data_IF_901786593558
#
_entry.id   IF_901786593558
#
_cell.length_a   1.000
_cell.length_b   1.000
_cell.length_c   1.000
_cell.angle_alpha   90.00
_cell.angle_beta   90.00
_cell.angle_gamma   90.00
#
_symmetry.space_group_name_H-M   'P 1'
#
loop_
_entity.id
_entity.type
_entity.pdbx_description
1 polymer ?
#
# COMPACT_ATOMS: atom_id res chain seq x y z
N UNK A 1 2.24 -27.75 -3.62
CA UNK A 1 2.75 -26.69 -3.36
C UNK A 1 2.11 -25.55 -3.27
N UNK A 2 2.26 -24.45 -2.27
CA UNK A 2 1.17 -24.09 -1.39
C UNK A 2 0.99 -22.89 -2.13
N UNK A 3 1.47 -22.52 -3.05
CA UNK A 3 1.42 -21.33 -3.92
C UNK A 3 -0.11 -21.65 -4.78
N UNK A 4 0.22 -22.73 -5.36
CA UNK A 4 -0.92 -23.68 -6.44
C UNK A 4 -1.95 -23.64 -5.88
N UNK A 5 -2.03 -24.18 -4.92
CA UNK A 5 -3.67 -23.66 -4.09
C UNK A 5 -4.00 -22.54 -3.42
N UNK A 6 -3.13 -21.57 -3.89
CA UNK A 6 -3.80 -20.23 -3.03
C UNK A 6 -4.66 -19.76 -4.28
N UNK A 7 -5.76 -19.44 -3.28
CA UNK A 7 -7.26 -18.93 -4.34
C UNK A 7 -7.15 -17.47 -3.53
N UNK A 8 -7.72 -16.11 -4.67
CA UNK A 8 -7.67 -14.84 -4.29
C UNK A 8 -8.96 -14.90 -3.63
N UNK A 9 -9.67 -14.49 -2.39
CA UNK A 9 -11.08 -14.08 -2.27
C UNK A 9 -11.05 -13.45 -1.06
N UNK A 10 -9.92 -12.89 -0.72
CA UNK A 10 -9.89 -11.89 0.48
C UNK A 10 -8.56 -11.09 0.34
N UNK A 11 -8.64 -9.80 0.87
CA UNK A 11 -7.58 -9.05 0.74
C UNK A 11 -6.22 -9.85 1.53
N UNK A 12 -6.32 -10.51 2.33
CA UNK A 12 -5.02 -10.84 3.22
C UNK A 12 -4.37 -12.02 2.14
N UNK A 13 -5.62 -12.78 1.58
CA UNK A 13 -4.71 -13.62 -0.01
C UNK A 13 -3.73 -13.05 -0.71
N UNK A 14 -4.26 -11.43 -1.19
CA UNK A 14 -3.24 -10.59 -1.77
C UNK A 14 -1.76 -10.53 -0.90
N UNK A 15 -2.20 -10.30 -0.10
CA UNK A 15 -1.18 -9.83 1.33
C UNK A 15 -0.33 -10.81 1.31
N UNK A 16 -0.52 -12.10 1.46
CA UNK A 16 0.23 -13.33 1.47
C UNK A 16 0.79 -13.32 0.17
N UNK A 17 0.61 -13.12 -0.81
CA UNK A 17 0.88 -13.49 -2.27
C UNK A 17 1.86 -12.37 -2.64
N UNK A 18 1.79 -11.24 -1.90
CA UNK A 18 2.85 -9.90 -2.30
C UNK A 18 4.12 -10.06 -1.23
N UNK A 19 3.70 -10.99 -0.14
CA UNK A 19 4.70 -10.76 0.99
C UNK A 19 5.67 -12.10 0.45
N UNK A 20 5.06 -13.18 -0.40
CA UNK A 20 6.21 -14.25 -0.76
C UNK A 20 7.09 -13.38 -2.10
N UNK A 21 6.52 -12.92 -2.77
CA UNK A 21 7.65 -11.97 -3.30
C UNK A 21 8.43 -11.28 -3.25
N UNK A 22 8.99 -11.01 -2.07
CA UNK A 22 9.73 -10.38 -1.16
C UNK A 22 11.02 -11.34 -1.23
N UNK A 23 11.04 -12.58 -1.05
CA UNK A 23 11.57 -13.74 -1.32
C UNK A 23 11.97 -13.99 -2.65
N UNK A 24 13.14 -13.30 -2.76
CA UNK A 24 13.84 -13.32 -4.52
C UNK A 24 14.36 -14.68 -4.40
N UNK A 25 14.70 -15.28 -3.77
CA UNK A 25 15.27 -16.60 -4.16
C UNK A 25 14.16 -17.97 -4.68
N UNK A 26 13.11 -17.87 -3.60
CA UNK A 26 12.03 -18.37 -4.23
C UNK A 26 10.95 -17.73 -5.58
N UNK A 27 10.80 -16.18 -5.58
CA UNK A 27 10.52 -16.15 -6.80
C UNK A 27 11.01 -16.24 -8.47
N UNK A 28 12.27 -16.45 -7.62
CA UNK A 28 12.89 -17.16 -8.93
C UNK A 28 12.83 -18.34 -9.43
N UNK A 29 12.88 -19.23 -8.39
CA UNK A 29 12.69 -21.10 -8.47
C UNK A 29 11.06 -21.19 -9.06
N UNK A 30 10.33 -20.05 -9.14
CA UNK A 30 8.54 -20.74 -8.99
C UNK A 30 7.85 -20.17 -9.77
N UNK A 31 9.09 -19.15 -10.69
CA UNK A 31 8.76 -17.73 -11.58
C UNK A 31 7.54 -18.08 -12.38
N UNK A 32 7.07 -19.09 -13.39
CA UNK A 32 6.44 -19.81 -13.94
C UNK A 32 4.75 -19.96 -13.08
N UNK A 33 5.68 -20.45 -11.99
CA UNK A 33 3.89 -20.59 -10.93
C UNK A 33 3.32 -18.97 -10.43
N UNK A 34 4.54 -18.49 -10.10
CA UNK A 34 3.74 -17.10 -9.71
C UNK A 34 3.22 -15.76 -11.16
N UNK A 35 3.93 -15.90 -12.51
CA UNK A 35 3.68 -15.52 -13.26
C UNK A 35 2.00 -15.97 -13.39
N UNK A 36 1.46 -16.94 -13.32
CA UNK A 36 -0.17 -17.28 -13.84
C UNK A 36 -1.02 -17.09 -12.38
N UNK A 37 0.01 -16.63 -11.35
CA UNK A 37 -1.10 -16.45 -9.86
C UNK A 37 -1.16 -15.20 -10.19
N UNK A 38 -0.24 -14.12 -10.76
CA UNK A 38 -0.22 -12.86 -10.95
C UNK A 38 -1.48 -12.23 -11.19
N UNK A 39 -1.48 -13.04 -12.41
CA UNK A 39 -2.80 -12.77 -13.17
C UNK A 39 -3.89 -13.06 -12.79
N UNK A 40 -4.09 -13.93 -12.39
CA UNK A 40 -5.12 -14.55 -11.25
C UNK A 40 -5.46 -13.50 -10.22
N UNK A 41 -4.36 -13.04 -9.24
CA UNK A 41 -4.61 -12.26 -8.45
C UNK A 41 -5.40 -10.72 -9.11
N UNK A 42 -4.27 -9.82 -10.13
CA UNK A 42 -4.84 -8.83 -10.88
C UNK A 42 -5.95 -8.97 -11.26
N UNK A 43 -6.48 -10.01 -11.54
CA UNK A 43 -7.89 -9.90 -12.37
C UNK A 43 -8.94 -10.06 -11.06
N UNK A 44 -8.96 -10.72 -10.08
CA UNK A 44 -9.78 -10.58 -9.29
C UNK A 44 -9.65 -9.46 -8.59
N UNK A 45 -8.42 -8.53 -7.97
CA UNK A 45 -8.58 -7.38 -7.49
C UNK A 45 -9.17 -6.23 -9.22
N UNK A 46 -8.87 -6.54 -9.46
CA UNK A 46 -9.90 -5.28 -10.69
C UNK A 46 -11.23 -5.60 -10.78
N UNK A 47 -11.64 -6.96 -10.91
CA UNK A 47 -12.64 -7.18 -11.20
C UNK A 47 -13.66 -7.61 -10.24
N UNK A 48 -13.35 -8.13 -8.97
CA UNK A 48 -13.93 -9.22 -8.47
C UNK A 48 -13.84 -7.79 -6.58
N UNK A 49 -12.75 -6.90 -6.20
CA UNK A 49 -12.24 -6.50 -5.23
C UNK A 49 -13.10 -4.53 -6.02
N UNK A 50 -12.63 -4.48 -6.95
CA UNK A 50 -12.96 -3.04 -7.53
C UNK A 50 -14.18 -2.86 -8.82
N UNK A 51 -14.28 -4.02 -9.09
CA UNK A 51 -15.65 -3.75 -10.34
C UNK A 51 -14.91 -3.22 -11.69
N UNK A 52 -13.97 -3.05 -11.87
CA UNK A 52 -13.43 -2.82 -13.13
C UNK A 52 -13.06 -3.88 -14.15
N UNK A 53 -14.47 -4.21 -14.82
CA UNK A 53 -14.39 -5.42 -16.15
C UNK A 53 -14.19 -4.87 -17.10
N UNK A 54 -13.34 -3.77 -17.48
CA UNK A 54 -13.28 -3.25 -19.19
C UNK A 54 -11.84 -2.92 -19.51
N UNK A 55 -10.76 -3.85 -18.44
CA UNK A 55 -9.93 -3.55 -18.31
C UNK A 55 -9.33 -5.32 -19.24
N UNK A 56 -8.10 -5.63 -20.08
CA UNK A 56 -8.52 -6.90 -20.42
C UNK A 56 -6.96 -7.65 -19.49
N UNK A 57 -7.26 -8.92 -18.99
CA UNK A 57 -5.62 -9.32 -18.07
C UNK A 57 -5.42 -10.54 -18.69
N UNK A 58 -4.51 -10.43 -19.31
CA UNK A 58 -3.52 -9.72 -19.30
C UNK A 58 -3.28 -8.53 -20.19
N UNK A 59 -2.86 -7.24 -19.87
CA UNK A 59 -2.32 -6.39 -21.06
C UNK A 59 -1.57 -7.16 -22.07
N UNK A 60 -2.33 -6.46 -23.34
CA UNK A 60 -1.75 -6.73 -24.64
C UNK A 60 -1.24 -5.90 -25.42
N UNK A 61 -0.07 -5.90 -25.43
CA UNK A 61 1.04 -4.66 -26.01
C UNK A 61 0.56 -4.86 -27.82
N UNK A 62 1.82 -4.15 -28.68
CA UNK A 62 2.33 -4.11 -29.94
C UNK A 62 2.29 -5.42 -30.34
N UNK A 63 2.11 -5.75 -31.59
CA UNK A 63 1.75 -6.98 -31.83
C UNK A 63 1.56 -8.01 -31.15
N UNK A 64 0.37 -8.07 -30.44
CA UNK A 64 -0.44 -9.25 -29.89
C UNK A 64 0.82 -9.78 -28.52
N UNK A 65 1.63 -8.97 -28.54
CA UNK A 65 2.62 -9.59 -27.41
C UNK A 65 2.27 -9.26 -25.53
N UNK A 66 1.78 -10.44 -25.05
CA UNK A 66 0.99 -10.39 -23.67
C UNK A 66 2.36 -9.77 -22.98
N UNK A 67 1.94 -8.79 -21.83
CA UNK A 67 2.88 -8.05 -20.89
C UNK A 67 2.56 -8.99 -19.59
N UNK A 68 3.60 -10.08 -19.10
CA UNK A 68 3.99 -10.39 -18.12
C UNK A 68 3.80 -9.59 -16.55
N UNK A 69 3.05 -9.69 -16.18
CA UNK A 69 2.95 -8.53 -15.00
C UNK A 69 3.84 -8.59 -13.57
N UNK A 70 3.75 -9.91 -13.38
CA UNK A 70 4.64 -10.37 -12.48
C UNK A 70 6.50 -9.58 -12.74
N UNK A 71 6.73 -9.80 -14.18
CA UNK A 71 7.88 -9.53 -14.32
C UNK A 71 8.24 -8.13 -14.88
N UNK A 72 6.96 -7.15 -14.80
CA UNK A 72 7.21 -5.73 -14.58
C UNK A 72 6.94 -5.16 -13.41
N UNK A 73 6.27 -6.09 -12.58
CA UNK A 73 6.40 -5.64 -10.83
C UNK A 73 8.27 -5.81 -10.35
N UNK A 74 8.69 -6.69 -10.70
CA UNK A 74 9.83 -7.21 -9.87
C UNK A 74 10.89 -6.38 -10.67
N UNK A 75 11.03 -5.67 -11.93
CA UNK A 75 11.84 -5.18 -12.58
C UNK A 75 11.76 -3.64 -11.61
N UNK A 76 10.63 -3.20 -11.98
CA UNK A 76 10.42 -1.96 -11.31
C UNK A 76 10.61 -1.74 -9.52
N UNK A 77 10.08 -3.30 -8.85
CA UNK A 77 10.55 -3.03 -7.79
C UNK A 77 11.67 -3.22 -7.28
N UNK A 78 13.12 -3.41 -8.40
CA UNK A 78 14.63 -3.39 -8.18
C UNK A 78 15.47 -2.34 -8.55
N UNK A 79 14.43 -1.41 -9.33
CA UNK A 79 14.81 0.11 -9.61
C UNK A 79 14.51 1.03 -9.08
N UNK A 80 13.78 0.71 -7.64
CA UNK A 80 13.19 1.39 -6.68
C UNK A 80 11.81 1.79 -6.32
N UNK A 81 11.36 1.21 -7.39
CA UNK A 81 9.95 1.16 -7.73
C UNK A 81 9.26 2.50 -8.98
N UNK A 82 7.90 2.67 -8.96
CA UNK A 82 7.31 3.49 -10.13
C UNK A 82 7.97 4.92 -9.84
N UNK A 83 7.98 5.61 -8.62
CA UNK A 83 8.45 6.66 -8.60
C UNK A 83 9.95 7.41 -8.92
N UNK A 84 10.77 6.42 -8.53
CA UNK A 84 12.06 6.05 -9.36
C UNK A 84 12.14 5.99 -10.54
N UNK A 85 11.83 5.13 -11.08
CA UNK A 85 11.79 4.45 -12.68
C UNK A 85 11.10 5.41 -13.63
N UNK A 86 9.84 6.57 -13.10
CA UNK A 86 9.17 7.36 -13.70
C UNK A 86 10.60 8.70 -13.30
N UNK A 87 10.77 9.16 -12.52
CA UNK A 87 11.68 9.90 -12.52
C UNK A 87 13.17 10.15 -13.33
N UNK A 88 13.99 8.83 -13.08
CA UNK A 88 14.58 8.43 -14.02
C UNK A 88 14.74 8.36 -15.41
N UNK A 89 13.39 7.98 -16.27
CA UNK A 89 12.77 7.69 -17.37
C UNK A 89 13.44 5.99 -17.63
N UNK A 90 13.66 5.33 -16.86
CA UNK A 90 14.23 4.16 -17.33
C UNK A 90 12.83 2.73 -17.45
N UNK A 91 11.74 3.40 -17.89
CA UNK A 91 10.66 2.80 -18.46
C UNK A 91 10.92 2.25 -19.80
N UNK A 92 12.37 2.40 -20.88
CA UNK A 92 12.01 2.20 -22.41
C UNK A 92 13.32 0.88 -21.35
N UNK A 93 14.38 1.11 -20.73
CA UNK A 93 15.27 0.28 -20.08
C UNK A 93 14.17 -1.25 -19.77
N UNK A 94 13.43 -1.06 -19.08
CA UNK A 94 12.34 -2.16 -18.68
C UNK A 94 11.82 -2.72 -19.78
N UNK A 95 10.95 -1.89 -20.44
CA UNK A 95 10.70 -2.71 -21.70
C UNK A 95 11.38 -3.64 -23.11
N UNK A 96 12.51 -2.95 -22.53
CA UNK A 96 14.12 -3.54 -23.55
C UNK A 96 13.87 -5.30 -22.34
N UNK A 97 14.50 -5.05 -21.40
CA UNK A 97 14.63 -6.17 -19.91
C UNK A 97 13.51 -7.10 -20.43
N UNK A 98 12.14 -6.84 -20.66
CA UNK A 98 10.73 -7.06 -20.98
C UNK A 98 10.92 -8.10 -22.29
N UNK A 99 11.98 -7.94 -23.09
CA UNK A 99 12.14 -7.87 -24.83
C UNK A 99 11.17 -7.20 -25.31
N UNK A 100 10.63 -5.99 -24.83
CA UNK A 100 9.84 -5.44 -25.93
C UNK A 100 11.03 -4.33 -26.47
N UNK A 101 10.44 -3.30 -27.59
CA UNK A 101 11.46 -2.39 -27.78
C UNK A 101 11.19 -0.87 -26.58
N UNK A 102 12.36 0.07 -26.91
CA UNK A 102 12.10 0.97 -26.15
C UNK A 102 11.14 2.44 -26.74
N UNK A 103 10.70 2.20 -27.77
CA UNK A 103 9.77 2.77 -27.85
C UNK A 103 8.18 2.34 -26.88
N UNK A 104 8.20 1.14 -26.84
CA UNK A 104 6.83 0.76 -25.84
C UNK A 104 7.58 1.16 -24.18
N UNK A 105 8.12 1.73 -23.61
CA UNK A 105 8.61 2.23 -22.37
C UNK A 105 7.24 2.99 -21.93
N UNK A 106 6.55 4.37 -22.88
CA UNK A 106 5.37 4.64 -22.42
C UNK A 106 4.21 3.31 -21.78
N UNK A 107 4.00 2.34 -22.77
CA UNK A 107 3.23 1.62 -22.72
C UNK A 107 3.64 0.65 -21.82
N UNK A 108 4.54 0.76 -21.16
CA UNK A 108 4.68 -0.28 -20.15
C UNK A 108 4.57 1.08 -18.34
N UNK A 109 5.03 2.03 -18.70
CA UNK A 109 4.55 2.91 -17.53
C UNK A 109 3.09 3.07 -17.89
N UNK A 110 2.25 3.15 -18.41
CA UNK A 110 0.65 2.86 -18.03
C UNK A 110 0.54 1.79 -17.87
N UNK A 111 0.82 0.95 -18.21
CA UNK A 111 0.13 -0.14 -18.20
C UNK A 111 0.75 -0.88 -16.40
N UNK A 112 2.03 -0.57 -15.53
CA UNK A 112 2.32 -0.56 -14.33
C UNK A 112 1.13 0.35 -13.63
N UNK A 113 1.12 1.66 -13.80
CA UNK A 113 -0.38 2.87 -13.24
C UNK A 113 -1.61 2.20 -13.59
N UNK A 114 -2.15 1.41 -14.56
CA UNK A 114 -3.10 0.79 -14.40
C UNK A 114 -3.44 -0.56 -14.00
N UNK A 115 -2.84 -1.52 -13.65
CA UNK A 115 -2.79 -2.64 -13.20
C UNK A 115 -2.30 -3.19 -11.56
N UNK A 116 -1.04 -2.43 -12.02
CA UNK A 116 0.13 -2.50 -10.00
C UNK A 116 -0.16 -1.20 -9.63
N UNK A 117 -0.34 0.26 -9.96
CA UNK A 117 0.11 0.91 -9.21
C UNK A 117 -1.27 0.99 -7.94
N UNK A 118 -2.48 0.78 -8.49
CA UNK A 118 -3.85 0.46 -7.84
C UNK A 118 -3.74 -0.67 -6.85
N UNK A 119 -3.16 -1.53 -7.50
CA UNK A 119 -2.75 -2.58 -6.08
C UNK A 119 -1.81 -2.30 -5.10
N UNK A 120 -0.90 -1.61 -5.40
CA UNK A 120 0.13 -1.19 -4.48
C UNK A 120 -0.18 -0.55 -3.56
N UNK A 121 -1.00 0.68 -4.10
CA UNK A 121 -1.68 1.74 -3.41
C UNK A 121 -2.49 1.06 -2.15
N UNK A 122 -3.33 0.22 -2.36
CA UNK A 122 -4.29 -0.47 -1.46
C UNK A 122 -3.37 -1.19 -0.46
N UNK A 123 -2.41 -1.81 -0.69
CA UNK A 123 -1.53 -2.80 -0.09
C UNK A 123 -0.88 -1.81 1.21
N UNK A 124 -0.28 -0.80 0.58
CA UNK A 124 0.26 0.20 1.26
C UNK A 124 -0.80 0.97 2.20
N UNK A 125 -1.79 1.14 1.90
CA UNK A 125 -2.96 1.93 2.95
C UNK A 125 -3.86 1.02 3.64
N UNK A 126 -3.95 -0.19 3.29
CA UNK A 126 -4.54 -1.50 4.23
C UNK A 126 -3.42 -2.13 5.35
N UNK A 127 -1.67 -2.01 5.24
CA UNK A 127 -0.84 -2.21 6.40
C UNK A 127 -1.02 -0.79 6.86
N UNK A 128 -0.95 0.76 7.18
CA UNK A 128 -1.21 1.58 7.29
C UNK A 128 -2.19 1.61 8.76
N UNK A 129 -4.07 1.48 7.95
CA UNK A 129 -5.07 0.97 8.84
C UNK A 129 -4.88 -0.11 9.83
N UNK A 130 -4.25 -1.34 9.66
CA UNK A 130 -3.50 -2.35 10.25
C UNK A 130 -2.89 -1.61 11.84
N UNK A 131 -1.94 -1.30 11.09
CA UNK A 131 -1.12 -0.48 12.20
C UNK A 131 -1.56 0.48 13.18
N UNK A 132 -2.65 1.48 12.61
CA UNK A 132 -3.85 2.63 13.66
C UNK A 132 -4.45 1.48 14.31
N UNK A 133 -5.47 0.40 13.98
CA UNK A 133 -5.83 -0.63 14.81
C UNK A 133 -5.22 -1.03 15.87
N UNK A 134 -3.60 -1.71 15.49
CA UNK A 134 -3.35 -2.29 16.72
C UNK A 134 -2.74 -1.21 17.39
N UNK A 135 -2.24 0.36 17.11
CA UNK A 135 -2.29 1.06 18.05
C UNK A 135 -3.43 1.61 19.11
N UNK A 136 -4.55 1.28 19.10
CA UNK A 136 -5.44 2.17 19.13
C UNK A 136 -5.83 0.70 20.33
N UNK A 137 -6.06 -0.36 20.20
CA UNK A 137 -5.84 -1.97 20.87
C UNK A 137 -4.90 -1.76 21.96
N UNK A 138 -3.89 -1.23 21.81
CA UNK A 138 -2.97 -1.05 22.88
C UNK A 138 -3.15 0.21 23.85
N UNK A 139 -4.11 1.53 23.71
CA UNK A 139 -4.51 2.40 24.85
C UNK A 139 -5.58 1.93 25.68
N UNK A 140 -5.83 1.05 25.38
CA UNK A 140 -7.38 0.59 26.18
C UNK A 140 -7.25 -0.91 27.24
N UNK A 141 -5.60 -1.56 26.88
CA UNK A 141 -5.49 -1.92 28.04
C UNK A 141 -4.65 -1.81 29.10
N UNK A 142 -4.19 -0.39 29.01
CA UNK A 142 -3.39 0.30 30.20
C UNK A 142 -3.90 0.91 30.96
N UNK A 143 -4.98 1.05 31.35
CA UNK A 143 -5.56 1.91 32.69
C UNK A 143 -7.02 1.28 33.21
N UNK A 144 -6.78 0.39 34.40
CA UNK A 144 -7.56 0.02 35.00
C UNK A 144 -7.02 -0.80 36.24
N UNK A 145 -6.46 -0.74 37.36
CA UNK A 145 -7.25 -0.30 38.45
C UNK A 145 -6.51 0.42 39.37
N UNK A 146 -6.82 1.09 40.42
CA UNK A 146 -5.95 1.21 41.30
C UNK A 146 -6.67 3.10 42.21
N UNK A 147 -8.05 2.60 43.19
CA UNK A 147 -8.74 3.81 43.98
C UNK A 147 -8.12 3.94 45.13
N UNK A 148 -7.81 5.36 45.75
CA UNK A 148 -8.06 5.63 46.80
C UNK A 148 -8.65 7.19 47.51
N UNK A 149 -9.51 7.32 48.50
CA UNK A 149 -10.03 8.46 49.06
C UNK A 149 -8.55 9.16 49.38
N UNK A 150 -9.02 10.47 49.24
CA UNK A 150 -8.33 11.61 50.20
C UNK A 150 -9.22 13.30 50.14
N UNK A 151 -9.93 13.03 51.22
CA UNK A 151 -10.77 14.30 51.69
C UNK A 151 -9.94 15.24 52.29
N UNK A 152 -10.02 16.16 51.77
CA UNK A 152 -9.34 17.12 53.20
C UNK A 152 -9.50 18.60 52.25
N UNK A 153 -10.85 19.29 52.64
CA UNK A 153 -10.71 20.62 52.81
C UNK A 153 -9.49 21.62 53.01
N UNK A 154 -9.34 22.78 52.88
CA UNK A 154 -8.84 24.21 53.16
C UNK A 154 -9.39 24.90 52.39
N UNK A 155 -10.54 25.82 52.75
CA UNK A 155 -10.47 27.54 52.45
C UNK A 155 -9.41 28.18 53.10
N UNK A 156 -8.87 28.88 52.33
CA UNK A 156 -7.84 30.11 52.71
C UNK A 156 -8.48 31.61 51.84
N UNK A 157 -8.89 32.36 52.59
CA UNK A 157 -9.16 33.71 51.66
C UNK A 157 -7.90 34.60 52.52
N UNK A 158 -7.57 35.23 51.42
CA UNK A 158 -6.68 36.73 51.36
C UNK A 158 -7.06 37.64 50.63
N UNK A 159 -7.91 38.10 50.20
CA UNK A 159 -8.53 39.51 49.79
C UNK A 159 -7.20 40.62 49.81
N UNK A 160 -6.66 40.97 48.65
CA UNK A 160 -6.10 42.25 48.82
C UNK A 160 -6.07 43.09 47.48
N UNK A 161 -6.92 43.82 47.44
CA UNK A 161 -7.46 44.75 46.53
C UNK A 161 -6.34 45.74 45.68
N UNK A 162 -6.10 46.21 44.43
CA UNK A 162 -5.73 46.90 43.93
C UNK A 162 -6.01 47.05 42.03
N UNK A 163 -6.92 47.96 41.91
CA UNK A 163 -7.47 48.75 40.90
C UNK A 163 -6.94 48.57 39.20
N UNK A 164 -7.33 48.36 38.62
CA UNK A 164 -7.86 49.52 37.50
C UNK A 164 -7.36 48.81 35.78
N UNK A 165 -8.47 48.90 35.25
CA UNK A 165 -8.35 48.96 33.82
C UNK A 165 -8.45 47.73 32.68
N UNK A 166 -8.99 46.82 32.59
CA UNK A 166 -9.67 46.62 31.03
C UNK A 166 -9.13 45.54 30.47
N UNK A 167 -9.69 44.26 30.23
CA UNK A 167 -9.93 43.77 29.38
C UNK A 167 -10.28 44.65 28.00
N UNK A 168 -9.87 44.25 26.74
CA UNK A 168 -10.25 44.10 25.19
C UNK A 168 -9.62 44.26 24.27
N UNK A 169 -9.33 42.68 23.38
CA UNK A 169 -10.24 42.61 22.33
C UNK A 169 -9.09 42.79 21.21
N UNK A 170 -8.95 41.30 20.71
CA UNK A 170 -8.21 41.11 18.98
C UNK A 170 -7.85 41.74 18.01
N UNK A 171 -7.33 41.57 17.05
CA UNK A 171 -6.56 41.97 16.06
C UNK A 171 -5.59 42.76 15.19
N UNK A 172 -5.01 41.86 14.79
CA UNK A 172 -4.26 42.33 13.09
C UNK A 172 -4.23 40.95 13.12
#
# INVERSE_FOLDING_TARGET
>A
MIVKAMEFKEFEDCRAFMDLLDDRDFVLKYKHILDSKSEELVKWFLFDYMGIKTRPVPPIASYMRKVILLSLYLLVAMDGGYRNVTTENTWPAIAKDLGFNYEDGDYMRVTYAAYLDVLEYYYKFKQVQKKMQDKETVLEEGTSTGGRQGSSKNAGQGDCFGDGTSCLICRC
#
